data_IF_432950339258
#
_entry.id   IF_432950339258
#
_cell.length_a   1.000
_cell.length_b   1.000
_cell.length_c   1.000
_cell.angle_alpha   90.00
_cell.angle_beta   90.00
_cell.angle_gamma   90.00
#
_symmetry.space_group_name_H-M   'P 1'
#
loop_
_entity.id
_entity.type
_entity.pdbx_description
1 polymer ?
#
# COMPACT_ATOMS: atom_id res chain seq x y z
N UNK A 1 -2.02 -2.34 -7.70
CA UNK A 1 -1.92 -3.70 -7.14
C UNK A 1 -0.12 -3.81 -6.33
N UNK A 2 -0.27 -4.28 -5.43
CA UNK A 2 1.43 -4.50 -4.61
C UNK A 2 1.68 -5.62 -5.75
N UNK A 3 3.47 -4.98 -5.53
CA UNK A 3 4.39 -5.70 -5.98
C UNK A 3 4.91 -7.16 -4.43
N UNK A 4 4.92 -7.99 -4.87
CA UNK A 4 6.22 -9.16 -3.96
C UNK A 4 6.95 -9.17 -4.33
N UNK A 5 8.17 -9.30 -4.08
CA UNK A 5 9.24 -10.05 -4.20
C UNK A 5 9.80 -11.02 -3.19
N UNK A 6 9.98 -12.17 -3.37
CA UNK A 6 9.88 -13.34 -2.98
C UNK A 6 11.23 -13.87 -2.81
N UNK A 7 11.87 -14.91 -1.53
CA UNK A 7 13.43 -15.05 -1.84
C UNK A 7 12.87 -16.73 -0.93
N UNK A 8 13.53 -16.46 0.54
CA UNK A 8 13.53 -17.26 1.51
C UNK A 8 12.34 -17.21 2.38
N UNK A 9 11.58 -15.70 2.52
CA UNK A 9 10.45 -15.12 2.48
C UNK A 9 10.10 -13.80 1.65
N UNK A 10 9.53 -12.87 2.22
CA UNK A 10 9.18 -11.60 1.92
C UNK A 10 10.55 -10.64 2.07
N UNK A 11 11.14 -10.53 0.80
CA UNK A 11 12.07 -9.92 0.58
C UNK A 11 12.29 -8.12 0.46
N UNK A 12 10.85 -7.81 -0.29
CA UNK A 12 10.13 -6.87 -1.09
C UNK A 12 8.77 -6.59 -0.84
N UNK A 13 8.27 -5.79 -0.68
CA UNK A 13 7.02 -5.05 -1.09
C UNK A 13 7.06 -3.88 -1.46
N UNK A 14 6.43 -3.42 -2.56
CA UNK A 14 6.00 -2.40 -3.36
C UNK A 14 4.44 -2.08 -3.93
N UNK A 15 4.26 -0.85 -3.21
CA UNK A 15 2.70 -0.34 -3.43
C UNK A 15 2.36 -0.66 -2.43
N UNK A 16 0.53 -0.86 -2.61
CA UNK A 16 -0.67 -0.89 -1.56
C UNK A 16 -1.19 -2.03 -1.97
N UNK A 17 -1.15 -2.87 -0.58
CA UNK A 17 -2.24 -4.17 -0.39
C UNK A 17 -2.94 -4.17 1.09
N UNK A 18 -4.39 -4.61 0.84
CA UNK A 18 -4.75 -4.79 2.55
C UNK A 18 -5.01 -3.64 3.46
N UNK A 19 -5.44 -2.67 2.88
CA UNK A 19 -5.60 -1.09 3.72
C UNK A 19 -3.59 -0.61 3.84
N UNK A 20 -2.93 -0.86 3.40
CA UNK A 20 -1.15 -0.23 3.73
C UNK A 20 -0.94 -0.45 2.60
N UNK A 21 0.32 0.99 2.51
CA UNK A 21 1.33 1.10 1.39
C UNK A 21 2.62 1.04 2.02
N UNK A 22 3.67 0.16 1.04
CA UNK A 22 4.87 -0.40 1.66
C UNK A 22 5.65 0.42 0.59
N UNK A 23 6.60 1.20 1.08
CA UNK A 23 7.71 1.91 0.52
C UNK A 23 8.72 2.07 0.99
N UNK A 24 10.04 2.36 0.36
CA UNK A 24 11.58 2.67 1.01
C UNK A 24 11.90 4.08 0.55
N UNK A 25 12.23 4.69 1.80
CA UNK A 25 13.14 5.78 1.98
C UNK A 25 14.76 6.02 2.50
N UNK A 26 15.19 6.95 2.17
CA UNK A 26 16.81 6.79 2.92
C UNK A 26 17.02 5.58 4.15
N UNK A 27 16.21 6.00 5.00
CA UNK A 27 16.13 5.04 6.18
C UNK A 27 15.35 4.14 6.18
N UNK A 28 15.46 3.31 4.56
CA UNK A 28 15.20 2.31 4.65
C UNK A 28 13.20 1.82 4.48
N UNK A 29 12.65 0.55 5.03
CA UNK A 29 11.40 0.01 4.42
C UNK A 29 10.89 0.78 5.45
N UNK A 30 9.78 0.98 5.43
CA UNK A 30 8.45 1.28 6.13
C UNK A 30 7.17 0.95 5.61
N UNK A 31 6.04 1.10 6.31
CA UNK A 31 4.44 0.89 6.02
C UNK A 31 3.97 1.69 6.53
N UNK A 32 2.99 2.01 5.93
CA UNK A 32 1.74 2.88 6.52
C UNK A 32 0.73 2.71 6.01
N UNK A 33 -0.65 2.80 6.84
CA UNK A 33 -1.67 3.05 6.66
C UNK A 33 -2.22 4.08 5.11
N UNK A 34 -3.21 3.19 4.75
CA UNK A 34 -3.73 3.96 3.16
C UNK A 34 -4.51 4.53 3.61
N UNK A 35 -4.29 5.90 3.58
CA UNK A 35 -5.43 7.24 3.79
C UNK A 35 -6.53 6.88 2.47
N UNK A 36 -6.01 6.57 1.49
CA UNK A 36 -7.34 6.66 -0.12
C UNK A 36 -7.74 5.41 0.36
N UNK A 37 -9.43 5.41 0.15
CA UNK A 37 -10.11 4.63 0.18
C UNK A 37 -9.85 2.99 -0.68
N UNK A 38 -10.36 1.86 -0.14
CA UNK A 38 -10.19 0.85 -0.52
C UNK A 38 -10.72 1.01 -2.46
N UNK A 39 -11.77 1.32 -2.17
CA UNK A 39 -13.09 1.78 -3.19
C UNK A 39 -13.48 3.10 -3.40
N UNK A 40 -11.80 3.97 -4.18
CA UNK A 40 -12.20 5.21 -4.55
C UNK A 40 -13.28 5.57 -5.16
N UNK A 41 -14.13 6.25 -5.23
CA UNK A 41 -15.37 6.41 -5.86
C UNK A 41 -16.55 5.99 -5.70
N UNK A 42 -16.51 5.85 -4.26
CA UNK A 42 -18.25 5.54 -3.15
C UNK A 42 -18.70 6.48 -3.33
N UNK A 43 -20.07 6.53 -3.47
CA UNK A 43 -21.01 7.53 -3.53
C UNK A 43 -20.88 8.90 -2.24
N UNK A 44 -20.59 8.04 -1.23
CA UNK A 44 -20.14 8.45 0.00
C UNK A 44 -18.53 9.58 0.15
N UNK A 45 -17.74 9.77 -0.80
CA UNK A 45 -16.79 10.18 -1.49
C UNK A 45 -16.74 11.13 -2.51
N UNK A 46 -17.42 10.88 -3.47
CA UNK A 46 -18.32 11.78 -4.86
C UNK A 46 -19.11 12.83 -4.36
N UNK A 47 -20.05 12.59 -3.67
CA UNK A 47 -20.92 13.39 -2.48
C UNK A 47 -20.44 14.21 -2.17
N UNK A 48 -19.74 15.42 -2.85
CA UNK A 48 -19.95 17.10 -1.91
C UNK A 48 -20.55 17.60 -2.65
#
# INVERSE_FOLDING_TARGET
>A
MALVKLGGGIVQISGSIAGNTFARNRFGNYMRSRTKPVNPNSTRQTDI
#
